data_IF_794965924409
#
_entry.id   IF_794965924409
#
_cell.length_a   1.000
_cell.length_b   1.000
_cell.length_c   1.000
_cell.angle_alpha   90.00
_cell.angle_beta   90.00
_cell.angle_gamma   90.00
#
_symmetry.space_group_name_H-M   'P 1'
#
loop_
_entity.id
_entity.type
_entity.pdbx_description
1 polymer ?
#
# COMPACT_ATOMS: atom_id res chain seq x y z
N UNK A 1 -10.79 -16.67 20.40
CA UNK A 1 -10.59 -17.21 22.12
C UNK A 1 -9.50 -16.31 22.58
N UNK A 2 -7.97 -15.96 21.69
CA UNK A 2 -6.82 -15.50 22.61
C UNK A 2 -7.40 -13.86 22.67
N UNK A 3 -7.89 -12.95 21.35
CA UNK A 3 -7.88 -11.58 21.69
C UNK A 3 -9.04 -11.61 22.42
N UNK A 4 -10.14 -12.21 22.41
CA UNK A 4 -10.98 -12.14 23.64
C UNK A 4 -10.72 -12.00 25.08
N UNK A 5 -9.28 -12.51 25.55
CA UNK A 5 -8.88 -13.11 26.66
C UNK A 5 -8.03 -11.89 26.96
N UNK A 6 -7.40 -11.49 26.05
CA UNK A 6 -6.43 -10.36 25.98
C UNK A 6 -7.46 -8.90 26.36
N UNK A 7 -8.62 -8.61 25.57
CA UNK A 7 -9.31 -7.71 26.39
C UNK A 7 -10.19 -7.83 27.31
N UNK A 8 -10.67 -8.66 27.56
CA UNK A 8 -11.22 -9.39 28.79
C UNK A 8 -10.42 -9.52 30.11
N UNK A 9 -9.24 -9.79 30.27
CA UNK A 9 -8.93 -10.53 30.92
C UNK A 9 -7.14 -9.50 31.25
N UNK A 10 -5.97 -9.77 30.52
CA UNK A 10 -5.21 -8.89 30.27
C UNK A 10 -5.07 -7.51 30.65
N UNK A 11 -5.95 -6.87 29.47
CA UNK A 11 -5.95 -5.51 29.20
C UNK A 11 -6.70 -4.73 30.43
N UNK A 12 -7.72 -5.52 30.94
CA UNK A 12 -8.54 -5.54 32.24
C UNK A 12 -7.60 -5.60 33.85
N UNK A 13 -6.89 -6.24 33.56
CA UNK A 13 -5.95 -6.36 34.93
C UNK A 13 -4.82 -5.28 34.65
N UNK A 14 -4.77 -4.80 33.84
CA UNK A 14 -3.58 -3.60 33.81
C UNK A 14 -3.43 -2.21 34.22
N UNK A 15 -2.99 -1.17 34.76
CA UNK A 15 -2.87 -0.38 35.70
C UNK A 15 -3.28 1.08 34.59
N UNK A 16 -4.52 2.21 35.06
CA UNK A 16 -4.35 3.20 34.31
C UNK A 16 -3.69 3.85 33.93
N UNK A 17 -2.14 3.85 34.32
CA UNK A 17 -0.91 4.52 33.56
C UNK A 17 -0.22 3.50 32.56
N UNK A 18 -0.77 2.41 32.55
CA UNK A 18 0.19 1.29 31.76
C UNK A 18 -0.95 1.15 30.66
N UNK A 19 -1.86 1.22 30.90
CA UNK A 19 -3.00 1.34 29.78
C UNK A 19 -2.99 2.43 29.07
N UNK A 20 -2.81 3.76 29.36
CA UNK A 20 -2.71 4.98 28.42
C UNK A 20 -1.23 5.42 27.99
N UNK A 21 -0.33 4.47 28.63
CA UNK A 21 1.09 4.63 27.82
C UNK A 21 1.38 3.61 26.83
N UNK A 22 0.42 2.65 26.98
CA UNK A 22 0.20 0.70 25.92
C UNK A 22 -0.32 1.49 24.78
N UNK A 23 -1.33 2.48 24.95
CA UNK A 23 -2.97 2.62 23.84
C UNK A 23 -2.38 3.96 22.82
N UNK A 24 -1.75 4.82 23.81
CA UNK A 24 -1.37 6.12 23.16
C UNK A 24 -0.53 6.14 21.38
N UNK A 25 0.32 4.72 21.41
CA UNK A 25 0.73 4.50 19.92
C UNK A 25 0.14 4.24 19.31
N UNK A 26 -1.14 3.52 19.59
CA UNK A 26 -2.02 2.70 18.90
C UNK A 26 -2.64 3.91 18.21
N UNK A 27 -3.37 4.59 19.26
CA UNK A 27 -4.24 5.47 19.06
C UNK A 27 -3.99 7.10 18.22
N UNK A 28 -2.97 7.28 18.33
CA UNK A 28 -1.90 7.81 17.09
C UNK A 28 -1.92 8.10 16.06
N UNK A 29 -2.01 6.32 15.69
CA UNK A 29 -1.93 5.87 14.56
C UNK A 29 -3.08 5.52 14.01
N UNK A 30 -4.14 4.85 14.56
CA UNK A 30 -5.34 4.57 14.21
C UNK A 30 -6.19 6.19 14.14
N UNK A 31 -5.85 6.77 14.67
CA UNK A 31 -6.55 8.21 15.33
C UNK A 31 -6.15 9.05 14.07
N UNK A 32 -4.93 9.05 13.43
CA UNK A 32 -4.50 10.21 12.44
C UNK A 32 -5.41 9.57 10.87
N UNK A 33 -5.46 8.13 10.83
CA UNK A 33 -5.80 7.51 9.81
C UNK A 33 -7.31 7.76 9.72
N UNK A 34 -7.90 7.83 10.72
CA UNK A 34 -9.23 7.91 11.09
C UNK A 34 -9.90 9.51 11.03
N UNK A 35 -9.20 10.31 11.38
CA UNK A 35 -9.10 11.46 11.08
C UNK A 35 -9.69 12.21 9.87
N UNK A 36 -9.76 11.51 8.74
CA UNK A 36 -9.99 12.12 7.64
C UNK A 36 -11.30 11.56 7.60
N UNK A 37 -11.88 12.42 6.89
CA UNK A 37 -13.69 12.20 6.90
C UNK A 37 -14.21 10.69 5.81
N UNK A 38 -12.92 11.12 4.81
CA UNK A 38 -13.22 10.22 3.63
C UNK A 38 -12.84 8.96 4.32
N UNK A 39 -11.97 8.96 4.70
CA UNK A 39 -11.20 7.61 5.19
C UNK A 39 -12.20 6.77 6.23
N UNK A 40 -12.30 7.97 7.39
CA UNK A 40 -13.41 7.16 8.28
C UNK A 40 -14.67 7.04 7.86
N UNK A 41 -15.25 7.25 6.36
CA UNK A 41 -16.34 6.82 6.17
C UNK A 41 -16.13 5.62 5.49
N UNK A 42 -15.43 5.30 4.47
CA UNK A 42 -14.91 4.21 3.93
C UNK A 42 -14.81 2.92 5.15
N UNK A 43 -13.66 3.39 6.11
CA UNK A 43 -13.46 1.65 6.64
C UNK A 43 -13.90 1.97 8.32
N UNK A 44 -14.82 2.64 8.50
CA UNK A 44 -15.74 2.96 9.80
C UNK A 44 -16.94 2.36 9.84
N UNK A 45 -17.15 1.71 8.66
CA UNK A 45 -18.45 0.87 8.50
C UNK A 45 -18.54 -0.34 9.16
N UNK A 46 -19.50 -0.95 9.58
CA UNK A 46 -19.13 -2.70 10.27
C UNK A 46 -19.33 -3.58 9.14
N UNK A 47 -19.89 -3.26 8.06
CA UNK A 47 -19.73 -4.61 6.83
C UNK A 47 -19.61 -3.38 5.40
N UNK A 48 -18.49 -4.57 4.87
CA UNK A 48 -18.46 -4.03 3.23
C UNK A 48 -19.53 -4.19 2.64
N UNK A 49 -19.56 -3.39 1.58
CA UNK A 49 -20.64 -3.39 0.09
C UNK A 49 -20.83 -3.88 -0.52
N UNK A 50 -19.21 -4.25 -1.00
CA UNK A 50 -18.75 -5.23 -1.86
C UNK A 50 -17.92 -6.48 -1.26
N UNK A 51 -17.73 -7.20 -2.00
CA UNK A 51 -16.72 -8.21 -2.47
C UNK A 51 -15.98 -8.82 -3.41
N UNK A 52 -14.68 -8.67 -2.90
CA UNK A 52 -13.79 -8.82 -3.79
C UNK A 52 -13.09 -10.21 -4.69
N UNK A 53 -13.85 -11.19 -3.41
CA UNK A 53 -13.75 -12.51 -3.73
C UNK A 53 -14.69 -12.69 -5.30
N UNK A 54 -15.82 -12.52 -5.13
CA UNK A 54 -17.02 -11.96 -5.57
C UNK A 54 -16.71 -11.33 -6.94
N UNK A 55 -16.47 -10.07 -6.95
CA UNK A 55 -15.63 -9.52 -8.00
C UNK A 55 -14.71 -9.95 -9.11
N UNK A 56 -13.81 -11.24 -8.21
CA UNK A 56 -12.96 -11.60 -9.04
C UNK A 56 -13.52 -13.28 -9.72
N UNK A 57 -14.42 -13.76 -9.12
CA UNK A 57 -15.00 -15.28 -9.99
C UNK A 57 -15.95 -14.36 -10.67
N UNK A 58 -16.96 -13.34 -10.26
CA UNK A 58 -17.84 -13.09 -11.39
C UNK A 58 -17.06 -12.15 -12.69
N UNK A 59 -15.97 -11.77 -12.62
CA UNK A 59 -15.18 -11.08 -13.53
C UNK A 59 -15.27 -9.86 -14.13
N UNK A 60 -16.09 -9.02 -12.69
CA UNK A 60 -16.08 -7.88 -12.86
C UNK A 60 -14.61 -6.60 -12.47
N UNK A 61 -14.95 -5.28 -13.09
CA UNK A 61 -14.27 -4.39 -12.91
C UNK A 61 -13.88 -3.46 -11.77
N UNK A 62 -12.71 -3.79 -11.00
CA UNK A 62 -12.85 -3.12 -9.89
C UNK A 62 -11.93 -1.92 -10.24
N UNK A 63 -12.35 -0.39 -10.39
CA UNK A 63 -11.56 0.43 -10.34
C UNK A 63 -11.23 1.12 -8.84
N UNK A 64 -9.61 1.62 -8.48
CA UNK A 64 -9.85 2.29 -6.93
C UNK A 64 -9.33 3.65 -7.46
N UNK A 65 -9.91 4.69 -7.03
CA UNK A 65 -9.34 6.09 -7.04
C UNK A 65 -8.41 6.39 -5.80
N UNK A 66 -6.96 6.03 -5.81
CA UNK A 66 -6.30 6.56 -4.44
C UNK A 66 -5.46 7.77 -4.95
N UNK A 67 -6.21 8.95 -5.57
CA UNK A 67 -5.28 10.26 -5.82
C UNK A 67 -4.70 11.09 -4.58
N UNK A 68 -3.71 11.26 -4.08
CA UNK A 68 -2.92 11.18 -3.26
C UNK A 68 -3.60 12.86 -2.68
N UNK A 69 -3.68 13.66 -3.78
CA UNK A 69 -4.06 15.23 -3.69
C UNK A 69 -5.29 15.14 -3.16
N UNK A 70 -6.28 14.20 -3.12
CA UNK A 70 -7.86 14.11 -2.88
C UNK A 70 -7.76 13.56 -1.26
N UNK A 71 -7.12 12.41 -0.97
CA UNK A 71 -6.99 11.69 0.49
C UNK A 71 -5.97 11.87 1.20
N UNK A 72 -4.81 12.28 0.52
CA UNK A 72 -3.43 12.37 1.21
C UNK A 72 -2.68 11.47 0.93
N UNK A 73 -1.44 11.51 1.39
CA UNK A 73 -0.28 10.34 0.42
C UNK A 73 -0.45 9.73 2.14
N UNK A 74 -0.73 9.32 3.01
CA UNK A 74 -0.44 8.37 4.53
C UNK A 74 -1.96 7.71 4.04
N UNK A 75 -2.53 7.95 3.77
CA UNK A 75 -3.82 7.62 3.79
C UNK A 75 -4.22 6.98 2.46
N UNK A 76 -3.94 7.33 1.58
CA UNK A 76 -3.58 6.81 0.09
C UNK A 76 -2.80 5.59 0.80
N UNK A 77 -1.72 5.76 1.01
CA UNK A 77 -0.81 4.45 0.55
C UNK A 77 -1.34 3.47 1.69
N UNK A 78 -1.81 3.78 3.01
CA UNK A 78 -2.89 2.82 3.99
C UNK A 78 -3.81 2.22 3.05
N UNK A 79 -4.61 2.87 2.63
CA UNK A 79 -5.72 2.15 1.82
C UNK A 79 -5.49 1.39 0.80
N UNK A 80 -4.63 1.96 -0.24
CA UNK A 80 -3.99 0.88 -1.03
C UNK A 80 -3.63 -0.14 -0.93
N UNK A 81 -2.54 -0.30 0.29
CA UNK A 81 -1.54 -1.50 1.08
C UNK A 81 -3.10 -2.44 1.56
N UNK A 82 -4.10 -1.70 2.29
CA UNK A 82 -5.04 -2.60 2.75
C UNK A 82 -6.52 -3.07 1.54
N UNK A 83 -6.25 -2.51 0.30
CA UNK A 83 -7.31 -3.25 -0.45
C UNK A 83 -6.01 -4.39 -1.32
N UNK A 84 -4.62 -3.96 -1.81
CA UNK A 84 -3.62 -5.28 -2.05
C UNK A 84 -4.16 -6.19 -1.46
N UNK A 85 -3.92 -5.90 0.11
CA UNK A 85 -4.06 -7.38 1.26
C UNK A 85 -4.86 -8.26 1.07
N UNK A 86 -6.31 -7.19 0.67
CA UNK A 86 -7.60 -7.79 0.75
C UNK A 86 -7.89 -8.85 -0.10
N UNK A 87 -6.94 -7.99 -1.74
CA UNK A 87 -7.15 -8.80 -3.22
C UNK A 87 -6.47 -10.11 -2.97
N UNK A 88 -5.31 -9.91 -2.50
CA UNK A 88 -4.01 -11.36 -2.35
C UNK A 88 -4.82 -12.54 -1.18
N UNK A 89 -5.73 -12.07 -0.03
CA UNK A 89 -6.56 -12.93 0.92
C UNK A 89 -7.81 -13.74 0.29
N UNK A 90 -8.37 -12.35 -0.86
CA UNK A 90 -9.45 -13.14 -1.78
C UNK A 90 -9.01 -14.10 -2.73
N UNK A 91 -7.92 -14.09 -3.39
CA UNK A 91 -7.38 -14.71 -4.25
C UNK A 91 -6.54 -16.13 -3.89
N UNK A 92 -6.17 -15.93 -2.58
CA UNK A 92 -5.75 -17.30 -1.64
C UNK A 92 -7.19 -18.36 -1.45
N UNK A 93 -8.14 -17.17 -1.10
CA UNK A 93 -9.36 -18.11 -0.91
C UNK A 93 -9.81 -18.65 -1.60
N UNK A 94 -9.89 -18.84 -3.07
CA UNK A 94 -9.66 -19.44 -3.89
C UNK A 94 -9.41 -21.21 -4.23
N UNK A 95 -8.62 -20.86 -2.96
CA UNK A 95 -7.86 -22.23 -2.53
C UNK A 95 -8.93 -23.64 -3.35
N UNK A 96 -10.52 -23.15 -2.84
CA UNK A 96 -11.39 -24.18 -2.72
C UNK A 96 -12.21 -24.33 -4.24
N UNK A 97 -11.65 -23.87 -5.04
CA UNK A 97 -11.83 -24.15 -6.60
C UNK A 97 -10.90 -24.89 -7.01
N UNK A 98 -11.29 -26.76 -6.80
CA UNK A 98 -10.01 -27.64 -7.07
C UNK A 98 -8.67 -27.40 -8.65
N UNK A 99 -9.42 -27.28 -9.59
CA UNK A 99 -8.96 -26.86 -10.85
C UNK A 99 -8.30 -25.74 -11.31
N UNK A 100 -7.10 -24.81 -11.49
CA UNK A 100 -6.89 -23.85 -11.58
C UNK A 100 -7.31 -22.91 -12.56
N UNK A 101 -7.55 -24.21 -13.83
CA UNK A 101 -8.35 -23.48 -15.07
C UNK A 101 -9.68 -23.00 -14.83
N UNK A 102 -10.38 -24.06 -13.91
CA UNK A 102 -11.54 -23.16 -13.52
C UNK A 102 -11.56 -21.84 -12.63
N UNK A 103 -10.39 -21.75 -12.03
CA UNK A 103 -10.58 -20.21 -11.60
C UNK A 103 -10.61 -19.16 -12.84
N UNK A 104 -11.16 -18.04 -13.00
CA UNK A 104 -11.63 -17.16 -13.74
C UNK A 104 -10.40 -16.18 -13.64
N UNK A 105 -9.19 -16.13 -14.42
CA UNK A 105 -7.85 -15.06 -14.39
C UNK A 105 -8.76 -13.73 -13.90
N UNK A 106 -7.47 -12.52 -12.73
CA UNK A 106 -8.11 -11.43 -12.78
C UNK A 106 -6.72 -10.95 -12.98
N UNK A 107 -7.13 -9.54 -12.89
CA UNK A 107 -5.96 -9.07 -13.43
C UNK A 107 -5.83 -7.62 -12.63
N UNK A 108 -5.00 -7.63 -11.55
CA UNK A 108 -4.24 -6.28 -10.93
C UNK A 108 -3.47 -5.43 -11.57
N UNK A 109 -3.68 -4.10 -11.69
CA UNK A 109 -2.91 -3.01 -12.38
C UNK A 109 -3.05 -1.91 -11.15
N UNK A 110 -1.23 -1.94 -10.77
CA UNK A 110 -0.89 -1.32 -9.63
C UNK A 110 0.19 0.21 -10.26
N UNK A 111 -0.30 0.96 -10.38
CA UNK A 111 0.35 2.60 -10.64
C UNK A 111 1.29 3.04 -9.38
N UNK A 112 2.35 3.45 -9.72
CA UNK A 112 2.92 4.15 -8.77
C UNK A 112 3.16 2.67 -7.70
N UNK A 113 3.52 1.73 -7.97
CA UNK A 113 3.34 0.62 -6.84
C UNK A 113 4.62 0.47 -5.81
N UNK A 114 5.71 1.41 -5.74
CA UNK A 114 6.01 1.58 -4.90
C UNK A 114 5.36 2.12 -3.47
N UNK A 115 4.27 3.04 -3.54
CA UNK A 115 3.34 3.46 -2.46
C UNK A 115 3.22 2.23 -1.78
N UNK A 116 2.83 1.11 -2.37
CA UNK A 116 2.09 0.37 -1.71
C UNK A 116 2.93 -1.14 -1.56
N UNK A 117 3.90 -1.71 -2.17
CA UNK A 117 4.86 -2.03 -1.94
C UNK A 117 5.48 -2.39 -0.38
N UNK A 118 4.38 -3.47 0.05
CA UNK A 118 4.57 -4.41 1.16
C UNK A 118 4.99 -5.49 1.34
N UNK A 119 5.83 -6.17 2.04
CA UNK A 119 6.20 -7.67 1.93
C UNK A 119 5.31 -8.89 1.45
N UNK A 120 3.81 -8.66 1.58
CA UNK A 120 2.90 -9.16 1.06
C UNK A 120 2.86 -8.83 -0.53
N UNK A 121 3.28 -8.14 -1.14
CA UNK A 121 3.48 -8.19 -2.41
C UNK A 121 4.87 -9.11 -2.81
N UNK A 122 6.22 -9.23 -2.32
CA UNK A 122 6.46 -10.40 -2.44
C UNK A 122 6.21 -11.81 -2.87
N UNK A 123 5.13 -12.07 -1.38
CA UNK A 123 4.28 -13.10 -1.52
C UNK A 123 3.56 -12.83 -2.82
N UNK A 124 2.76 -12.04 -3.49
CA UNK A 124 1.82 -11.96 -4.46
C UNK A 124 2.61 -12.30 -5.86
N UNK A 125 3.58 -11.72 -5.88
CA UNK A 125 4.70 -11.90 -7.00
C UNK A 125 5.08 -13.67 -7.71
N UNK A 126 5.41 -14.32 -5.97
CA UNK A 126 5.80 -15.18 -5.95
C UNK A 126 4.79 -16.67 -6.35
N UNK A 127 3.37 -16.07 -5.74
CA UNK A 127 2.29 -16.99 -5.05
C UNK A 127 0.83 -16.67 -6.07
N UNK A 128 0.79 -15.75 -6.61
CA UNK A 128 -0.60 -15.41 -7.09
C UNK A 128 -1.22 -15.98 -8.16
N UNK A 129 -0.18 -16.47 -9.11
CA UNK A 129 -0.36 -17.79 -10.22
C UNK A 129 -1.40 -18.73 -10.12
N UNK A 130 -0.38 -18.99 -9.03
CA UNK A 130 -1.61 -20.66 -8.42
C UNK A 130 -2.74 -20.36 -8.31
N UNK A 131 -3.39 -18.47 -7.77
CA UNK A 131 -4.96 -18.93 -7.21
C UNK A 131 -5.74 -17.67 -8.37
N UNK A 132 -4.92 -17.25 -10.05
CA UNK A 132 -5.66 -16.85 -11.12
C UNK A 132 -5.69 -15.76 -11.05
N UNK A 133 -4.75 -15.16 -10.07
CA UNK A 133 -4.48 -13.49 -10.05
C UNK A 133 -3.33 -13.68 -11.02
N UNK A 134 -2.98 -12.43 -11.67
CA UNK A 134 -2.33 -12.19 -12.50
C UNK A 134 -1.91 -10.27 -12.36
N UNK A 135 -0.41 -10.19 -11.37
CA UNK A 135 -0.08 -9.10 -11.72
C UNK A 135 1.03 -7.81 -12.73
N UNK A 136 0.18 -6.90 -12.64
CA UNK A 136 0.88 -5.57 -13.35
C UNK A 136 1.35 -4.41 -12.74
N UNK A 137 2.31 -4.16 -12.13
CA UNK A 137 2.66 -3.33 -11.81
C UNK A 137 3.88 -1.94 -12.30
N UNK A 138 3.65 -0.93 -12.20
CA UNK A 138 4.26 0.16 -12.20
C UNK A 138 5.05 0.97 -11.77
N UNK A 139 6.35 1.57 -12.13
CA UNK A 139 7.01 1.99 -10.97
C UNK A 139 8.08 2.76 -12.11
N UNK A 140 8.51 3.95 -11.08
CA UNK A 140 9.29 5.10 -11.46
C UNK A 140 10.83 5.17 -11.40
N UNK A 141 11.26 4.65 -9.94
CA UNK A 141 12.73 4.75 -9.68
C UNK A 141 12.73 3.14 -8.88
N UNK A 142 13.88 2.35 -9.30
CA UNK A 142 14.07 1.41 -8.97
C UNK A 142 14.53 1.38 -7.48
N UNK A 143 15.40 2.62 -6.92
CA UNK A 143 15.27 3.21 -5.59
C UNK A 143 14.29 2.88 -4.62
N UNK A 144 13.25 3.34 -5.02
CA UNK A 144 11.75 3.26 -4.41
C UNK A 144 11.38 2.46 -3.53
N UNK A 145 12.09 1.02 -4.07
CA UNK A 145 11.48 -0.50 -3.61
C UNK A 145 12.60 -0.58 -2.70
N UNK A 146 12.08 -1.91 -1.28
CA UNK A 146 13.17 -2.72 -0.85
C UNK A 146 13.92 -3.28 -1.53
N UNK A 147 15.03 -3.85 -0.90
CA UNK A 147 15.58 -4.69 -1.47
C UNK A 147 14.91 -6.17 -1.60
N UNK A 148 13.91 -6.67 -0.65
CA UNK A 148 13.07 -7.91 -0.42
C UNK A 148 12.04 -7.88 -2.12
N UNK A 149 11.57 -6.89 -2.14
CA UNK A 149 10.42 -6.28 -3.57
C UNK A 149 11.00 -6.17 -4.92
N UNK A 150 12.76 -5.58 -4.81
CA UNK A 150 12.91 -5.49 -6.12
C UNK A 150 13.60 -6.69 -6.16
N UNK A 151 14.47 -8.06 -5.68
CA UNK A 151 14.48 -9.07 -5.86
C UNK A 151 13.43 -10.12 -6.06
N UNK A 152 12.14 -10.02 -5.39
CA UNK A 152 10.94 -10.58 -5.63
C UNK A 152 10.34 -10.30 -7.37
N UNK A 153 10.61 -9.13 -7.43
CA UNK A 153 10.28 -8.48 -8.93
C UNK A 153 11.23 -9.17 -9.74
N UNK A 154 12.30 -8.98 -9.71
CA UNK A 154 13.21 -9.38 -10.81
C UNK A 154 13.05 -10.48 -11.20
N UNK A 155 12.74 -11.55 -9.44
CA UNK A 155 13.01 -13.28 -10.32
C UNK A 155 11.86 -13.63 -10.49
N UNK A 156 10.33 -12.97 -10.35
CA UNK A 156 9.39 -13.60 -10.39
C UNK A 156 8.61 -13.18 -11.98
N UNK A 157 9.01 -11.99 -12.20
CA UNK A 157 8.42 -11.37 -13.65
C UNK A 157 8.66 -11.37 -14.58
N UNK A 158 7.79 -12.39 -15.38
CA UNK A 158 7.86 -13.12 -16.81
C UNK A 158 7.83 -12.35 -17.75
N UNK A 159 7.59 -11.01 -17.52
CA UNK A 159 7.25 -10.10 -18.57
C UNK A 159 8.35 -8.44 -17.96
N UNK A 160 9.23 -7.81 -18.63
CA UNK A 160 9.42 -6.83 -18.09
C UNK A 160 9.87 -5.91 -19.27
N UNK A 161 8.85 -4.27 -19.11
CA UNK A 161 8.88 -3.40 -20.09
C UNK A 161 9.68 -2.07 -19.76
N UNK A 162 10.33 -1.69 -20.30
CA UNK A 162 11.35 -0.44 -19.73
C UNK A 162 10.90 0.47 -20.82
N UNK A 163 10.51 1.58 -20.38
CA UNK A 163 10.68 2.78 -21.56
C UNK A 163 11.72 3.77 -20.54
N UNK A 164 12.17 4.51 -21.45
CA UNK A 164 13.49 5.91 -20.59
C UNK A 164 13.31 6.03 -19.72
N UNK A 165 14.32 5.24 -19.43
CA UNK A 165 14.87 5.59 -17.30
C UNK A 165 16.01 6.05 -17.18
N UNK A 166 16.28 6.71 -15.87
CA UNK A 166 17.47 7.05 -15.68
C UNK A 166 18.89 6.66 -15.65
N UNK A 167 19.99 7.38 -15.51
CA UNK A 167 21.19 6.87 -15.57
C UNK A 167 21.53 5.84 -14.59
N UNK A 168 20.98 6.31 -13.22
CA UNK A 168 21.21 5.43 -12.39
C UNK A 168 20.49 4.14 -12.28
N UNK A 169 19.20 3.84 -12.69
CA UNK A 169 18.33 2.37 -12.94
C UNK A 169 18.68 1.99 -14.13
N UNK A 170 19.17 2.58 -15.47
CA UNK A 170 19.72 2.02 -16.65
C UNK A 170 20.98 0.50 -16.48
N UNK A 171 21.64 0.80 -15.79
CA UNK A 171 22.89 -0.54 -15.69
C UNK A 171 22.50 -1.10 -14.63
N UNK A 172 21.08 -1.14 -14.18
CA UNK A 172 20.32 -2.18 -13.80
C UNK A 172 19.17 -3.16 -14.15
N UNK A 173 18.43 -2.07 -15.44
CA UNK A 173 17.81 -2.71 -16.03
C UNK A 173 18.20 -3.53 -17.55
N UNK A 174 19.42 -2.83 -17.70
CA UNK A 174 20.32 -3.54 -19.22
C UNK A 174 20.33 -4.66 -18.61
N UNK A 175 20.69 -5.04 -17.99
CA UNK A 175 21.18 -6.99 -17.39
C UNK A 175 20.17 -7.93 -18.01
N UNK A 176 18.70 -7.07 -17.78
CA UNK A 176 17.47 -8.23 -17.90
C UNK A 176 17.12 -8.04 -19.86
N UNK A 177 17.61 -7.48 -20.59
CA UNK A 177 17.45 -7.31 -21.92
C UNK A 177 19.13 -7.90 -22.50
N UNK A 178 20.07 -7.58 -22.22
CA UNK A 178 21.28 -8.59 -22.61
C UNK A 178 20.80 -9.17 -23.54
N UNK A 179 21.70 -9.92 -24.47
CA UNK A 179 22.85 -9.19 -24.86
C UNK A 179 22.12 -8.35 -26.13
N UNK A 180 21.04 -7.70 -25.81
CA UNK A 180 20.20 -7.18 -27.15
C UNK A 180 20.18 -5.33 -27.04
N UNK A 181 20.32 -5.25 -25.58
CA UNK A 181 20.32 -3.80 -25.34
C UNK A 181 21.26 -3.33 -24.50
N UNK A 182 22.06 -2.24 -24.33
CA UNK A 182 22.89 -1.44 -23.07
C UNK A 182 22.41 -0.28 -22.56
N UNK A 183 22.72 -0.28 -21.77
CA UNK A 183 21.93 0.69 -20.87
C UNK A 183 21.99 2.23 -21.61
N UNK A 184 22.65 2.32 -22.62
CA UNK A 184 22.75 3.96 -23.40
C UNK A 184 21.46 3.68 -24.00
N UNK A 185 20.74 2.61 -24.58
CA UNK A 185 19.81 2.40 -25.51
C UNK A 185 18.46 2.61 -24.54
N UNK A 186 18.55 2.21 -23.33
CA UNK A 186 17.49 2.65 -22.26
C UNK A 186 17.48 4.41 -21.65
N UNK A 187 18.73 4.96 -21.87
CA UNK A 187 18.58 6.34 -21.61
C UNK A 187 18.31 7.15 -22.78
N UNK A 188 18.59 7.44 -23.79
CA UNK A 188 18.11 7.71 -24.96
C UNK A 188 16.56 7.40 -25.76
N UNK A 189 16.08 6.58 -25.34
CA UNK A 189 14.79 6.45 -25.78
C UNK A 189 13.61 7.04 -25.78
N UNK A 190 13.46 7.41 -27.29
CA UNK A 190 12.31 8.64 -27.35
C UNK A 190 11.23 8.15 -26.93
N UNK A 191 9.96 9.53 -26.70
CA UNK A 191 8.79 9.39 -25.59
C UNK A 191 8.08 7.90 -26.58
N UNK A 192 7.18 7.19 -25.84
CA UNK A 192 6.49 6.06 -26.47
C UNK A 192 6.86 4.72 -27.01
N UNK A 193 8.23 4.68 -27.11
CA UNK A 193 9.35 3.21 -27.71
C UNK A 193 9.58 2.90 -26.04
N UNK A 194 9.26 1.71 -26.07
CA UNK A 194 10.15 0.90 -24.91
C UNK A 194 10.41 -0.06 -25.45
N UNK A 195 11.83 -0.78 -24.57
CA UNK A 195 12.39 -2.28 -24.56
C UNK A 195 11.68 -3.59 -23.65
N UNK A 196 10.89 -4.73 -24.26
CA UNK A 196 10.59 -5.54 -23.71
C UNK A 196 11.00 -7.00 -23.86
N UNK A 197 11.27 -7.66 -22.75
CA UNK A 197 11.73 -9.15 -22.42
C UNK A 197 10.31 -9.65 -21.89
N UNK A 198 10.10 -11.05 -22.64
CA UNK A 198 9.09 -11.52 -22.01
C UNK A 198 9.24 -13.15 -22.53
N UNK A 199 8.19 -13.63 -22.03
CA UNK A 199 7.94 -15.09 -22.26
C UNK A 199 7.22 -15.33 -22.93
N UNK A 200 7.23 -16.09 -24.56
CA UNK A 200 6.05 -16.57 -25.40
C UNK A 200 6.00 -18.13 -25.86
N UNK A 201 5.21 -18.44 -25.34
CA UNK A 201 4.69 -20.01 -25.19
C UNK A 201 5.56 -21.16 -24.60
N UNK A 202 6.10 -20.18 -23.15
CA UNK A 202 6.52 -20.74 -21.95
C UNK A 202 8.04 -20.53 -22.36
N UNK A 203 8.49 -19.75 -23.18
CA UNK A 203 10.29 -19.88 -23.87
C UNK A 203 10.78 -18.33 -23.71
N UNK A 204 11.90 -17.85 -22.91
CA UNK A 204 12.41 -16.74 -22.79
C UNK A 204 13.07 -16.41 -24.29
N UNK A 205 12.10 -15.11 -24.64
CA UNK A 205 12.70 -14.53 -25.99
C UNK A 205 13.20 -13.51 -25.60
N UNK A 206 14.52 -13.28 -26.51
CA UNK A 206 15.38 -11.84 -26.87
C UNK A 206 14.65 -10.67 -26.41
N UNK A 207 15.12 -10.05 -25.72
CA UNK A 207 14.73 -8.75 -25.48
C UNK A 207 14.64 -7.66 -27.12
N UNK A 208 13.30 -7.67 -27.27
CA UNK A 208 13.03 -6.90 -27.96
C UNK A 208 13.13 -5.18 -27.90
N UNK A 209 12.40 -4.03 -29.11
CA UNK A 209 12.13 -2.94 -28.73
C UNK A 209 10.80 -2.70 -29.50
N UNK A 210 9.74 -2.34 -28.90
CA UNK A 210 8.54 -1.62 -29.48
C UNK A 210 8.16 -0.23 -29.17
N UNK A 211 6.77 0.01 -29.61
CA UNK A 211 6.18 1.22 -29.66
C UNK A 211 4.65 1.34 -29.23
N UNK A 212 4.04 1.99 -28.61
CA UNK A 212 3.03 1.85 -27.94
C UNK A 212 1.91 2.08 -28.78
N UNK A 213 0.98 1.85 -28.80
CA UNK A 213 -0.50 1.72 -29.36
C UNK A 213 -0.85 3.35 -29.55
N UNK A 214 -1.26 3.93 -30.94
CA UNK A 214 -2.51 4.66 -30.59
C UNK A 214 -3.92 4.09 -30.13
N UNK A 215 -4.40 4.56 -29.45
CA UNK A 215 -5.28 4.59 -29.35
C UNK A 215 -6.46 5.36 -29.78
N UNK A 216 -7.59 4.88 -30.08
CA UNK A 216 -9.03 5.88 -31.16
C UNK A 216 -9.33 6.67 -29.90
N UNK A 217 -9.82 8.02 -30.20
CA UNK A 217 -10.65 8.65 -29.58
C UNK A 217 -11.91 8.14 -28.34
N UNK A 218 -12.06 8.47 -27.80
CA UNK A 218 -13.35 7.78 -27.39
C UNK A 218 -14.83 8.19 -27.73
N UNK A 219 -15.57 7.46 -28.06
CA UNK A 219 -17.04 7.55 -29.26
C UNK A 219 -17.93 8.09 -28.09
N UNK A 220 -18.06 7.66 -26.86
CA UNK A 220 -18.86 8.40 -25.87
C UNK A 220 -18.07 8.03 -24.48
N UNK A 221 -18.75 8.93 -23.83
CA UNK A 221 -18.73 8.98 -22.45
C UNK A 221 -19.77 8.24 -21.65
N UNK A 222 -19.57 6.99 -20.90
CA UNK A 222 -20.57 6.62 -19.89
C UNK A 222 -20.30 6.91 -18.79
N UNK A 223 -19.14 7.63 -18.27
CA UNK A 223 -18.52 7.90 -16.49
C UNK A 223 -19.66 8.41 -15.91
N UNK A 224 -20.87 8.94 -16.02
CA UNK A 224 -21.09 9.48 -15.45
C UNK A 224 -22.74 8.71 -15.04
N UNK A 225 -23.11 7.74 -16.18
CA UNK A 225 -24.02 6.55 -15.89
C UNK A 225 -23.46 5.22 -15.15
N UNK A 226 -21.92 5.00 -15.64
CA UNK A 226 -21.06 4.15 -14.64
C UNK A 226 -20.74 4.38 -12.82
N UNK A 227 -20.41 5.32 -13.06
CA UNK A 227 -20.56 6.27 -11.22
C UNK A 227 -22.10 5.79 -10.51
N UNK A 228 -23.19 6.24 -11.20
CA UNK A 228 -24.69 5.92 -10.52
C UNK A 228 -24.93 4.84 -10.60
N UNK A 229 -24.83 3.93 -11.56
CA UNK A 229 -25.05 2.06 -11.63
C UNK A 229 -24.38 2.25 -10.26
N UNK A 230 -23.18 2.52 -10.17
CA UNK A 230 -22.00 1.42 -8.64
C UNK A 230 -22.56 2.24 -7.75
N UNK A 231 -22.86 3.24 -7.33
CA UNK A 231 -23.44 3.96 -6.51
C UNK A 231 -25.02 3.12 -5.96
N UNK A 232 -25.96 3.34 -6.74
CA UNK A 232 -26.83 2.47 -6.36
C UNK A 232 -26.62 1.10 -5.69
N UNK A 233 -25.77 0.55 -6.53
CA UNK A 233 -25.28 -1.42 -6.41
C UNK A 233 -24.49 -1.62 -4.86
N UNK A 234 -23.57 -0.40 -4.85
CA UNK A 234 -22.08 -0.58 -3.78
C UNK A 234 -22.12 0.41 -2.84
N UNK A 235 -22.75 1.64 -2.95
CA UNK A 235 -22.36 2.27 -1.86
C UNK A 235 -23.65 2.71 -1.31
N UNK A 236 -23.43 3.47 0.30
CA UNK A 236 -24.25 3.95 0.80
C UNK A 236 -24.59 5.37 1.24
N UNK A 237 -25.89 5.69 1.84
CA UNK A 237 -25.77 7.37 1.76
C UNK A 237 -24.41 7.79 3.14
N UNK A 238 -23.98 8.81 2.69
CA UNK A 238 -22.93 9.22 3.66
C UNK A 238 -23.14 9.69 4.98
N UNK A 239 -24.72 9.99 5.19
CA UNK A 239 -24.93 11.12 6.48
C UNK A 239 -25.46 9.55 7.28
N UNK A 240 -26.09 8.38 6.32
CA UNK A 240 -26.52 6.97 7.19
C UNK A 240 -25.09 6.23 7.89
N UNK A 241 -23.90 6.15 7.18
CA UNK A 241 -22.75 6.15 7.87
C UNK A 241 -22.19 6.79 8.99
N UNK A 242 -22.53 8.38 8.82
CA UNK A 242 -21.58 9.16 9.53
C UNK A 242 -22.62 9.26 11.01
N UNK A 243 -24.40 9.10 10.57
CA UNK A 243 -25.21 8.49 12.07
C UNK A 243 -24.41 7.30 12.83
N UNK A 244 -24.30 6.33 11.85
CA UNK A 244 -23.99 4.68 12.72
C UNK A 244 -22.38 4.84 12.92
N UNK A 245 -21.67 5.53 12.64
CA UNK A 245 -20.04 5.82 13.14
C UNK A 245 -20.02 6.63 14.41
N UNK A 246 -20.97 7.22 14.47
CA UNK A 246 -21.25 8.55 15.69
C UNK A 246 -21.90 7.87 16.98
N UNK A 247 -22.98 6.96 16.11
CA UNK A 247 -23.68 6.17 17.38
C UNK A 247 -22.99 4.71 17.98
N UNK A 248 -21.82 4.33 17.50
CA UNK A 248 -20.86 3.20 17.98
C UNK A 248 -20.07 4.07 18.71
N UNK A 249 -19.56 5.73 18.31
CA UNK A 249 -18.34 6.19 19.30
C UNK A 249 -18.85 6.69 20.16
N UNK A 250 -19.96 6.89 20.56
CA UNK A 250 -21.13 7.64 21.82
C UNK A 250 -20.27 6.40 22.82
N UNK A 251 -20.40 6.72 24.35
CA UNK A 251 -20.03 5.88 25.09
C UNK A 251 -21.25 5.24 25.24
N UNK A 252 -21.67 3.85 25.65
CA UNK A 252 -22.62 3.45 25.79
C UNK A 252 -23.01 4.55 27.64
N UNK A 253 -23.82 5.18 27.70
CA UNK A 253 -24.20 5.71 29.12
C UNK A 253 -24.93 4.66 29.59
N UNK A 254 -23.97 4.03 30.29
CA UNK A 254 -24.42 3.19 31.52
C UNK A 254 -25.83 3.76 32.09
N UNK A 255 -27.04 3.26 32.04
CA UNK A 255 -28.46 3.41 32.39
C UNK A 255 -28.16 3.37 33.71
N UNK A 256 -27.99 4.64 34.53
CA UNK A 256 -28.16 5.44 35.73
C UNK A 256 -27.67 3.85 36.93
N UNK A 257 -26.26 3.78 37.29
CA UNK A 257 -26.67 3.29 38.85
C UNK A 257 -27.61 4.37 39.69
N UNK A 258 -28.83 3.47 39.95
CA UNK A 258 -30.13 4.43 40.82
C UNK A 258 -29.54 4.36 42.26
N UNK A 259 -29.63 5.69 42.59
CA UNK A 259 -28.69 5.76 44.10
C UNK A 259 -29.98 4.55 44.73
N UNK A 260 -28.79 3.59 46.14
CA UNK A 260 -29.78 2.31 46.69
C UNK A 260 -30.74 3.31 47.81
N UNK A 261 -31.72 2.94 47.45
CA UNK A 261 -33.22 2.49 48.31
C UNK A 261 -32.03 2.55 50.24
N UNK A 262 -32.43 3.87 50.96
CA UNK A 262 -31.84 3.02 52.16
C UNK A 262 -32.55 1.99 52.79
N UNK A 263 -32.19 0.67 52.99
CA UNK A 263 -32.47 -0.10 53.84
C UNK A 263 -32.87 0.38 55.81
N UNK A 264 -33.95 0.75 56.06
CA UNK A 264 -34.15 0.13 57.80
C UNK A 264 -33.43 -0.01 58.43
N UNK A 265 -32.82 0.36 59.36
CA UNK A 265 -32.27 0.23 60.57
C UNK A 265 -32.75 -0.18 61.47
N UNK A 266 -32.36 -1.25 62.50
CA UNK A 266 -33.27 -1.85 63.34
C UNK A 266 -33.39 -0.72 64.67
N UNK A 267 -34.59 -0.73 65.68
CA UNK A 267 -34.44 0.51 66.47
C UNK A 267 -33.89 -0.36 67.68
N UNK A 268 -33.28 0.22 68.61
CA UNK A 268 -33.04 -0.26 70.17
C UNK A 268 -33.05 1.13 70.71
N UNK A 269 -34.26 0.79 72.03
CA UNK A 269 -35.01 1.93 72.52
C UNK A 269 -33.89 2.74 73.34
N UNK A 270 -33.79 4.01 74.09
CA UNK A 270 -33.75 5.10 75.14
C UNK A 270 -32.43 4.86 76.08
N UNK A 271 -32.01 5.64 76.91
CA UNK A 271 -33.05 7.45 76.60
C UNK A 271 -31.50 8.21 76.54
N UNK A 272 -32.10 9.63 76.44
CA UNK A 272 -31.23 10.70 76.77
C UNK A 272 -30.70 11.32 78.33
N UNK A 273 -29.59 11.95 77.94
CA UNK A 273 -29.63 12.50 79.34
C UNK A 273 -28.65 14.32 78.23
N UNK A 274 -29.30 15.00 78.55
CA UNK A 274 -29.09 16.69 78.22
C UNK A 274 -28.09 17.39 79.01
N UNK A 275 -26.91 18.13 77.87
CA UNK A 275 -26.08 19.66 78.29
C UNK A 275 -25.03 19.85 77.18
N UNK A 276 -25.63 20.35 76.58
CA UNK A 276 -24.86 21.72 76.19
C UNK A 276 -24.17 22.73 77.25
N UNK A 277 -23.09 23.65 77.71
CA UNK A 277 -22.84 24.40 76.28
C UNK A 277 -21.07 24.97 76.17
N UNK A 278 -20.83 25.38 75.81
CA UNK A 278 -19.86 26.56 74.85
C UNK A 278 -18.51 27.02 75.59
N UNK A 279 -17.78 27.43 74.03
CA UNK A 279 -16.74 28.08 74.25
C UNK A 279 -15.43 27.49 73.58
N UNK A 280 -14.73 28.10 72.78
CA UNK A 280 -14.18 29.33 72.23
C UNK A 280 -13.56 29.26 70.76
N UNK A 281 -13.30 29.96 69.76
CA UNK A 281 -12.94 29.88 68.84
C UNK A 281 -11.61 31.46 69.56
N UNK A 282 -10.55 31.24 68.73
CA UNK A 282 -10.27 31.86 67.50
C UNK A 282 -9.42 31.71 66.28
N UNK A 283 -9.94 32.15 65.21
CA UNK A 283 -8.88 32.66 63.69
C UNK A 283 -7.32 31.90 63.65
N UNK A 284 -6.96 31.56 62.15
CA UNK A 284 -6.89 32.67 61.37
C UNK A 284 -6.61 32.08 60.52
N UNK A 285 -7.02 32.79 58.93
CA UNK A 285 -5.65 32.88 57.53
C UNK A 285 -5.80 31.34 56.36
N UNK A 286 -6.17 31.57 55.44
CA UNK A 286 -6.23 31.38 54.01
C UNK A 286 -4.96 31.46 53.73
N UNK A 287 -4.81 30.10 52.72
CA UNK A 287 -3.94 29.96 51.81
C UNK A 287 -4.46 28.85 50.66
N UNK A 288 -4.84 29.93 49.68
CA UNK A 288 -5.88 29.26 48.55
C UNK A 288 -4.24 29.14 47.15
N UNK A 289 -4.22 27.72 46.90
CA UNK A 289 -3.20 27.68 46.19
C UNK A 289 -3.89 27.15 44.37
N UNK A 290 -3.52 28.21 43.66
CA UNK A 290 -4.04 28.76 42.49
C UNK A 290 -2.87 28.34 41.58
N UNK A 291 -2.80 27.34 40.71
CA UNK A 291 -1.70 26.59 39.75
C UNK A 291 -1.69 27.36 38.74
N UNK A 292 -0.98 28.15 38.39
CA UNK A 292 -1.03 29.15 36.64
C UNK A 292 -0.84 28.42 35.80
N UNK A 293 -1.77 28.14 34.61
CA UNK A 293 -1.00 27.49 33.30
C UNK A 293 -1.29 29.02 32.60
N UNK A 294 0.25 28.80 32.04
CA UNK A 294 0.82 29.71 31.30
C UNK A 294 0.25 29.61 29.89
N UNK A 295 -0.68 30.78 29.26
CA UNK A 295 -0.75 30.71 28.41
C UNK A 295 0.62 31.45 27.32
N UNK A 296 0.71 30.80 25.70
CA UNK A 296 1.50 31.50 24.60
C UNK A 296 0.85 32.38 24.13
N UNK A 297 1.23 33.77 23.66
CA UNK A 297 0.40 34.74 23.09
C UNK A 297 0.74 34.52 21.40
N UNK A 298 -0.55 34.89 20.53
CA UNK A 298 -0.36 35.01 18.91
C UNK A 298 -0.70 36.50 18.97
N UNK A 299 0.29 36.99 18.01
CA UNK A 299 -0.25 38.06 17.03
C UNK A 299 0.40 39.54 16.95
N UNK A 300 0.69 40.44 16.29
CA UNK A 300 0.92 40.17 14.52
C UNK A 300 1.58 41.52 13.73
N UNK A 301 2.51 41.25 12.80
CA UNK A 301 2.02 42.63 11.83
C UNK A 301 3.45 42.87 10.68
N UNK A 302 3.51 43.39 10.07
CA UNK A 302 2.54 43.94 8.85
C UNK A 302 3.82 43.40 6.90
N UNK A 303 3.02 43.85 5.81
CA UNK A 303 3.05 44.02 4.83
C UNK A 303 4.41 44.68 3.80
N UNK A 304 4.87 44.12 3.11
CA UNK A 304 5.58 44.95 1.88
C UNK A 304 5.57 44.50 0.86
N UNK A 305 4.75 44.20 -0.61
CA UNK A 305 4.18 44.28 -2.15
C UNK A 305 5.59 44.86 -2.83
N UNK A 306 5.84 44.36 -3.83
CA UNK A 306 6.26 44.89 -5.23
C UNK A 306 7.00 43.85 -6.24
N UNK A 307 6.68 44.14 -7.66
CA UNK A 307 7.08 43.86 -8.73
C UNK A 307 8.58 42.92 -9.22
N UNK A 308 8.43 42.10 -10.21
CA UNK A 308 8.29 41.92 -11.75
C UNK A 308 9.66 41.75 -12.76
N UNK A 309 9.96 40.56 -12.91
CA UNK A 309 10.91 40.28 -14.38
C UNK A 309 12.87 40.45 -14.77
N UNK A 310 12.69 39.92 -15.41
CA UNK A 310 14.27 39.07 -15.44
C UNK A 310 15.11 39.63 -16.61
N UNK A 311 15.96 38.38 -16.48
CA UNK A 311 17.27 38.33 -17.80
C UNK A 311 18.64 37.83 -18.04
N UNK A 312 18.16 36.48 -18.25
CA UNK A 312 19.64 35.58 -19.43
C UNK A 312 20.79 34.86 -18.58
N UNK A 313 20.62 34.28 -19.21
CA UNK A 313 21.75 33.16 -19.77
C UNK A 313 23.06 33.47 -19.42
N UNK A 314 23.92 32.29 -19.44
CA UNK A 314 25.21 31.57 -20.12
C UNK A 314 25.66 30.31 -19.56
N UNK A 315 26.21 29.32 -20.55
CA UNK A 315 26.87 28.52 -20.25
C UNK A 315 27.88 28.46 -21.42
N UNK A 316 29.42 27.75 -21.58
CA UNK A 316 30.21 27.40 -20.74
C UNK A 316 31.41 26.83 -21.01
N UNK A 317 32.44 27.57 -19.56
CA UNK A 317 33.69 27.46 -20.38
C UNK A 317 34.79 25.60 -20.36
N UNK A 318 34.60 25.28 -21.35
CA UNK A 318 35.64 24.14 -21.52
C UNK A 318 36.97 24.20 -20.64
N UNK A 319 37.56 22.90 -20.49
CA UNK A 319 38.94 22.35 -20.02
C UNK A 319 39.21 21.45 -20.57
N UNK A 320 40.13 21.18 -21.35
CA UNK A 320 41.11 20.50 -22.30
C UNK A 320 41.81 19.36 -21.54
N UNK A 321 41.89 17.96 -21.89
CA UNK A 321 42.50 16.67 -21.69
C UNK A 321 43.46 17.09 -21.55
N UNK A 322 44.06 15.97 -20.44
CA UNK A 322 45.11 15.02 -20.40
C UNK A 322 45.12 14.11 -20.35
N UNK A 323 45.95 12.86 -21.26
CA UNK A 323 46.32 11.41 -22.35
C UNK A 323 46.50 10.86 -20.76
N UNK A 324 46.81 9.86 -20.62
CA UNK A 324 47.42 8.35 -20.44
C UNK A 324 47.24 7.37 -20.46
N UNK A 325 48.35 7.09 -22.14
CA UNK A 325 48.24 5.63 -22.52
C UNK A 325 48.93 5.14 -21.51
N UNK A 326 48.09 3.66 -21.34
CA UNK A 326 49.49 2.32 -20.64
C UNK A 326 49.45 1.51 -22.07
N UNK A 327 50.45 1.01 -22.53
CA UNK A 327 50.31 -0.21 -23.55
C UNK A 327 50.81 -1.80 -22.96
N UNK A 328 50.05 -2.83 -23.71
CA UNK A 328 50.98 -3.81 -23.20
C UNK A 328 50.45 -4.50 -22.07
N UNK A 329 50.23 -5.83 -22.53
CA UNK A 329 50.96 -6.98 -23.11
C UNK A 329 49.64 -8.29 -23.19
N UNK A 330 49.61 -9.32 -24.32
CA UNK A 330 49.53 -10.46 -24.45
C UNK A 330 49.78 -11.48 -23.39
N UNK A 331 49.58 -12.46 -22.93
CA UNK A 331 49.77 -13.90 -23.25
C UNK A 331 49.02 -14.99 -23.47
N UNK A 332 49.40 -15.86 -24.07
CA UNK A 332 48.70 -17.17 -24.75
C UNK A 332 49.18 -18.39 -24.00
N UNK A 333 48.18 -19.14 -23.90
CA UNK A 333 48.01 -20.74 -23.68
C UNK A 333 47.01 -21.51 -23.57
N UNK A 334 46.04 -22.20 -24.36
CA UNK A 334 46.71 -23.50 -24.84
C UNK A 334 46.82 -25.11 -23.88
N UNK A 335 46.09 -25.40 -24.02
CA UNK A 335 45.67 -26.57 -23.06
C UNK A 335 44.46 -27.39 -23.72
N UNK A 336 45.11 -28.17 -25.09
CA UNK A 336 43.89 -29.69 -25.61
C UNK A 336 44.03 -30.64 -24.77
N UNK A 337 43.51 -31.47 -24.62
CA UNK A 337 43.12 -33.32 -24.59
C UNK A 337 41.93 -33.50 -24.80
N UNK A 338 41.26 -34.27 -25.54
CA UNK A 338 41.13 -35.53 -26.49
C UNK A 338 40.23 -36.33 -25.39
N UNK A 339 39.01 -36.53 -25.78
CA UNK A 339 38.81 -37.50 -27.06
C UNK A 339 38.75 -38.81 -26.72
N UNK A 340 37.86 -39.54 -26.43
CA UNK A 340 37.02 -41.13 -26.77
C UNK A 340 35.43 -41.77 -26.50
N UNK A 341 34.59 -41.63 -27.07
CA UNK A 341 34.64 -42.86 -28.43
C UNK A 341 33.47 -44.27 -27.12
N UNK A 342 32.78 -44.85 -26.91
CA UNK A 342 31.97 -45.76 -27.92
C UNK A 342 30.31 -45.51 -27.78
N UNK A 343 29.50 -45.49 -29.07
CA UNK A 343 29.00 -46.66 -30.03
C UNK A 343 28.15 -47.61 -29.16
N UNK A 344 26.82 -47.43 -29.06
CA UNK A 344 26.07 -47.70 -30.92
C UNK A 344 24.60 -48.09 -30.31
N UNK A 345 23.52 -47.74 -31.31
CA UNK A 345 22.42 -48.61 -31.74
C UNK A 345 21.29 -48.16 -31.09
N UNK A 346 20.71 -47.46 -32.48
CA UNK A 346 19.70 -47.86 -33.81
C UNK A 346 18.27 -48.29 -33.53
N UNK A 347 17.47 -46.86 -34.38
CA UNK A 347 16.80 -47.59 -35.16
C UNK A 347 16.14 -46.46 -36.34
N UNK A 348 15.61 -46.73 -37.75
CA UNK A 348 15.37 -46.25 -38.85
C UNK A 348 13.78 -45.70 -38.13
N UNK A 349 13.13 -44.90 -39.09
CA UNK A 349 11.96 -44.52 -39.89
C UNK A 349 11.31 -42.89 -39.33
N UNK A 350 11.31 -42.15 -40.23
CA UNK A 350 11.04 -42.10 -41.66
C UNK A 350 9.27 -41.83 -41.97
N UNK A 351 9.79 -40.17 -42.44
CA UNK A 351 8.53 -39.76 -43.61
C UNK A 351 7.28 -39.02 -43.17
N UNK A 352 7.53 -37.68 -43.34
CA UNK A 352 6.12 -37.20 -44.07
C UNK A 352 5.45 -35.90 -43.14
N UNK A 353 5.65 -34.45 -43.69
CA UNK A 353 5.15 -33.23 -43.91
C UNK A 353 4.09 -33.37 -45.39
N UNK A 354 3.46 -33.11 -44.44
CA UNK A 354 2.71 -31.97 -46.14
C UNK A 354 2.02 -30.20 -45.03
N UNK A 355 2.47 -28.89 -45.11
CA UNK A 355 1.69 -28.28 -46.53
C UNK A 355 0.49 -28.50 -46.48
N UNK A 356 0.33 -27.10 -46.22
CA UNK A 356 -0.98 -26.56 -46.84
C UNK A 356 -2.25 -26.81 -47.31
N UNK A 357 -3.59 -26.36 -46.71
CA UNK A 357 -4.84 -25.72 -47.39
C UNK A 357 -5.31 -25.49 -45.89
N UNK A 358 -6.27 -24.15 -45.27
CA UNK A 358 -6.78 -22.89 -46.45
C UNK A 358 -6.32 -21.72 -45.56
#
# INVERSE_FOLDING_TARGET
TVVLQFWNVEFASWNDKFVAEAIAPVLNKVGAFTANPIIRNIIGQPKSTFNIRQIMDEGKILIVNLSKGLIGEDNAAILGSFLVTKIQLAAMSRSDIPDVRDRRPFYLYVDEFQNFATDSFATILSEARKYGLNLTVANQYISQMSNTVRDAVFGNVGTMISFRVSADDAPILAKQFEPNFEAIDLLQMHNRNFVVNMVIGGEKTPAFSARTLELPPSQADNTPHIIEHSRRMYSRNREDVEKEIDAAIKPVRNQKKQPAKPQPQPANNAPAVNSQPEKQQPAANDGEVVLQIRGNDNAPTETAINTVTPLASATPKRRRCLRKRSDRATSNRSGKSRMRNRERVGARRGLYCPKSCD
#
